data_IF_525122597377
#
_entry.id   IF_525122597377
#
_cell.length_a   1.000
_cell.length_b   1.000
_cell.length_c   1.000
_cell.angle_alpha   90.00
_cell.angle_beta   90.00
_cell.angle_gamma   90.00
#
_symmetry.space_group_name_H-M   'P 1'
#
loop_
_entity.id
_entity.type
_entity.pdbx_description
1 polymer ?
#
# COMPACT_ATOMS: atom_id res chain seq x y z
N UNK A 1 -20.35 -15.20 12.03
CA UNK A 1 -19.48 -15.78 11.77
C UNK A 1 -18.51 -14.60 11.91
N UNK A 2 -17.67 -15.65 12.96
CA UNK A 2 -16.27 -14.38 13.81
C UNK A 2 -15.04 -14.80 13.08
N UNK A 3 -14.30 -13.51 12.92
CA UNK A 3 -12.95 -13.95 12.33
C UNK A 3 -12.07 -13.64 13.27
N UNK A 4 -10.96 -13.84 13.48
CA UNK A 4 -10.19 -13.79 14.62
C UNK A 4 -8.53 -13.65 13.85
N UNK A 5 -8.05 -12.31 13.84
CA UNK A 5 -6.70 -11.74 13.46
C UNK A 5 -5.71 -12.00 14.04
N UNK A 6 -4.58 -12.74 13.88
CA UNK A 6 -3.46 -12.55 14.78
C UNK A 6 -1.98 -12.60 13.64
N UNK A 7 -0.98 -12.09 14.44
CA UNK A 7 0.31 -11.87 13.73
C UNK A 7 0.99 -13.12 14.13
N UNK A 8 1.45 -13.89 13.18
CA UNK A 8 2.15 -15.30 13.49
C UNK A 8 3.67 -15.30 12.83
N UNK A 9 4.62 -16.53 12.77
CA UNK A 9 5.79 -16.65 12.12
C UNK A 9 5.17 -17.39 11.01
N UNK A 10 5.71 -17.65 10.12
CA UNK A 10 6.19 -18.76 8.64
C UNK A 10 6.67 -19.70 8.78
N UNK A 11 6.78 -21.02 9.43
CA UNK A 11 8.14 -21.87 9.39
C UNK A 11 8.19 -22.99 8.12
N UNK A 12 8.56 -23.17 7.64
CA UNK A 12 8.60 -24.14 6.48
C UNK A 12 7.49 -24.10 6.08
N UNK A 13 6.91 -22.98 5.33
CA UNK A 13 5.81 -22.80 4.34
C UNK A 13 3.99 -23.44 5.61
N UNK A 14 4.54 -23.82 6.74
CA UNK A 14 3.45 -23.55 7.66
C UNK A 14 3.24 -22.49 8.69
N UNK A 15 2.15 -22.16 8.67
CA UNK A 15 1.33 -20.97 9.36
C UNK A 15 1.09 -21.52 10.83
N UNK A 16 2.12 -20.77 11.89
CA UNK A 16 2.06 -21.22 12.75
C UNK A 16 1.06 -20.83 13.87
N UNK A 17 -0.60 -21.39 14.12
CA UNK A 17 -1.61 -21.09 15.25
C UNK A 17 -0.85 -21.01 16.40
N UNK A 18 -1.18 -19.48 17.17
CA UNK A 18 -0.78 -19.48 18.48
C UNK A 18 -1.69 -20.68 19.18
N UNK A 19 -0.91 -20.35 20.74
CA UNK A 19 -1.12 -21.97 21.70
C UNK A 19 -2.44 -21.23 22.04
N UNK A 20 -3.47 -19.80 22.09
CA UNK A 20 -4.78 -19.82 23.07
C UNK A 20 -5.26 -19.74 21.72
N UNK A 21 -4.87 -19.47 20.43
CA UNK A 21 -6.63 -19.83 19.36
C UNK A 21 -6.45 -21.41 18.95
N UNK A 22 -5.59 -22.23 19.36
CA UNK A 22 -5.82 -23.77 18.84
C UNK A 22 -7.21 -24.30 19.27
N UNK A 23 -7.89 -23.80 20.45
CA UNK A 23 -8.82 -24.60 20.96
C UNK A 23 -9.81 -24.12 20.19
N UNK A 24 -9.82 -22.98 19.35
CA UNK A 24 -10.80 -22.52 18.48
C UNK A 24 -10.88 -22.27 16.96
N UNK A 25 -9.69 -23.01 16.72
CA UNK A 25 -9.48 -22.68 15.24
C UNK A 25 -9.46 -24.57 14.78
N UNK A 26 -10.37 -25.20 14.47
CA UNK A 26 -10.50 -26.38 14.01
C UNK A 26 -11.23 -26.72 12.41
N UNK A 27 -10.66 -27.69 11.72
CA UNK A 27 -11.10 -28.03 10.40
C UNK A 27 -10.57 -26.98 9.49
N UNK A 28 -11.71 -27.08 8.16
CA UNK A 28 -10.66 -26.08 7.33
C UNK A 28 -11.38 -24.62 7.82
N UNK A 29 -10.19 -23.46 7.47
CA UNK A 29 -10.65 -22.51 7.48
C UNK A 29 -9.54 -21.48 6.56
N UNK A 30 -10.19 -20.73 6.45
CA UNK A 30 -9.94 -19.21 5.11
C UNK A 30 -9.05 -18.66 6.00
N UNK A 31 -7.85 -18.51 5.12
CA UNK A 31 -6.63 -17.59 5.66
C UNK A 31 -6.10 -16.35 5.10
N UNK A 32 -6.36 -15.14 5.47
CA UNK A 32 -5.83 -13.86 4.61
C UNK A 32 -3.88 -13.37 4.65
N UNK A 33 -3.48 -13.40 4.24
CA UNK A 33 -2.24 -13.40 4.87
C UNK A 33 -1.54 -12.10 4.60
N UNK A 34 -1.17 -11.08 5.37
CA UNK A 34 -0.64 -9.74 4.75
C UNK A 34 1.21 -9.64 5.20
N UNK A 35 1.87 -9.61 4.44
CA UNK A 35 3.31 -10.03 4.59
C UNK A 35 3.38 -8.80 5.50
N UNK A 36 4.23 -8.68 6.53
CA UNK A 36 5.03 -7.24 6.82
C UNK A 36 6.55 -7.80 6.47
N UNK A 37 6.85 -7.07 4.72
CA UNK A 37 7.66 -7.10 4.13
C UNK A 37 9.04 -7.86 4.12
N UNK A 38 9.89 -8.37 3.42
CA UNK A 38 10.97 -8.48 2.99
C UNK A 38 11.01 -8.12 1.30
N UNK A 39 11.68 -6.90 1.07
CA UNK A 39 11.61 -6.35 -0.59
C UNK A 39 12.18 -7.66 -1.18
N UNK A 40 11.58 -7.84 -2.30
CA UNK A 40 11.57 -8.08 -3.64
C UNK A 40 11.20 -7.40 -4.65
N UNK A 41 11.13 -6.28 -5.28
CA UNK A 41 10.60 -5.01 -6.02
C UNK A 41 9.31 -5.76 -6.40
N UNK A 42 8.41 -4.40 -6.77
CA UNK A 42 7.42 -4.10 -7.47
C UNK A 42 5.82 -4.46 -5.97
N UNK A 43 5.67 -3.51 -5.59
CA UNK A 43 4.76 -2.69 -6.05
C UNK A 43 4.85 -1.50 -4.50
N UNK A 44 5.73 -0.83 -4.15
CA UNK A 44 5.58 0.20 -3.28
C UNK A 44 4.61 0.91 -4.10
N UNK A 45 3.65 1.87 -3.51
CA UNK A 45 2.44 2.57 -4.18
C UNK A 45 3.08 3.35 -4.98
N UNK A 46 3.56 3.54 -6.40
CA UNK A 46 3.93 4.56 -7.43
C UNK A 46 3.54 5.73 -7.04
N UNK A 47 4.68 6.34 -6.24
CA UNK A 47 4.16 7.81 -5.99
C UNK A 47 4.85 8.70 -6.87
N UNK A 48 3.70 9.00 -7.83
CA UNK A 48 4.35 9.37 -9.08
C UNK A 48 5.04 11.14 -8.98
N UNK A 49 4.59 11.65 -7.34
CA UNK A 49 5.28 12.56 -7.58
C UNK A 49 7.00 12.25 -7.29
N UNK A 50 7.32 11.47 -6.18
CA UNK A 50 8.81 11.32 -5.85
C UNK A 50 9.01 10.67 -7.59
N UNK A 51 8.69 10.04 -8.12
CA UNK A 51 9.20 9.46 -9.57
C UNK A 51 9.47 11.40 -10.63
N UNK A 52 8.35 11.71 -10.40
CA UNK A 52 8.28 12.95 -11.35
C UNK A 52 9.85 14.00 -11.02
N UNK A 53 9.48 14.35 -9.77
CA UNK A 53 10.97 14.57 -9.14
C UNK A 53 12.30 14.08 -9.23
N UNK A 54 12.51 12.85 -9.51
CA UNK A 54 13.78 12.29 -9.74
C UNK A 54 13.82 12.59 -11.31
N UNK A 55 12.75 12.03 -12.38
CA UNK A 55 12.86 12.24 -13.40
C UNK A 55 11.66 13.32 -14.20
N UNK A 56 11.58 14.40 -14.13
CA UNK A 56 10.94 15.66 -14.71
C UNK A 56 10.66 15.29 -16.01
N UNK A 57 9.37 15.19 -16.43
CA UNK A 57 8.85 15.50 -17.73
C UNK A 57 9.80 16.46 -18.33
N UNK A 58 10.34 16.18 -19.81
CA UNK A 58 11.11 17.27 -20.46
C UNK A 58 9.96 17.57 -21.18
N UNK A 59 9.31 19.21 -21.31
CA UNK A 59 9.05 19.59 -21.42
C UNK A 59 9.13 20.82 -22.65
N UNK A 60 9.13 21.43 -23.70
CA UNK A 60 9.71 21.77 -24.85
C UNK A 60 9.42 23.39 -24.71
N UNK A 61 8.85 23.75 -23.44
CA UNK A 61 7.92 25.46 -23.49
C UNK A 61 7.56 25.13 -22.10
N UNK A 62 7.77 25.15 -20.53
CA UNK A 62 7.28 25.10 -19.84
C UNK A 62 6.43 26.38 -19.62
N UNK A 63 5.22 26.42 -19.96
CA UNK A 63 4.35 28.25 -19.21
C UNK A 63 4.05 27.86 -18.05
N UNK A 64 4.55 28.88 -17.03
CA UNK A 64 4.52 29.08 -15.93
C UNK A 64 3.11 29.50 -15.25
N UNK A 65 1.75 28.93 -14.60
CA UNK A 65 1.20 29.92 -14.72
C UNK A 65 1.00 30.97 -13.75
N UNK A 66 0.38 31.94 -14.50
CA UNK A 66 -0.04 33.27 -13.76
C UNK A 66 -0.56 33.05 -12.59
N UNK A 67 -0.21 34.39 -11.43
CA UNK A 67 -0.85 34.03 -10.28
C UNK A 67 -2.37 33.89 -10.70
N UNK A 68 -3.20 34.48 -11.11
CA UNK A 68 -4.98 34.71 -11.35
C UNK A 68 -5.09 33.13 -11.77
N UNK A 69 -4.63 32.60 -12.52
CA UNK A 69 -4.62 31.11 -13.51
C UNK A 69 -4.61 30.35 -12.01
N UNK A 70 -3.68 30.64 -10.89
CA UNK A 70 -3.45 29.44 -9.71
C UNK A 70 -4.74 29.83 -9.21
N UNK A 71 -4.98 31.00 -8.77
CA UNK A 71 -5.81 31.31 -7.72
C UNK A 71 -7.75 30.53 -8.43
N UNK A 72 -7.83 30.61 -9.91
CA UNK A 72 -8.58 30.11 -10.43
C UNK A 72 -9.00 28.95 -10.13
N UNK A 73 -7.51 27.86 -10.36
CA UNK A 73 -7.91 26.40 -10.28
C UNK A 73 -8.11 25.86 -8.74
N UNK A 74 -7.90 26.85 -8.02
CA UNK A 74 -8.04 26.47 -6.42
C UNK A 74 -9.77 26.37 -6.32
N UNK A 75 -10.07 27.44 -6.64
CA UNK A 75 -11.14 27.56 -6.30
C UNK A 75 -12.76 26.72 -6.97
N UNK A 76 -12.11 25.85 -8.88
CA UNK A 76 -13.02 24.89 -9.07
C UNK A 76 -12.97 23.44 -8.07
N UNK A 77 -11.79 23.20 -7.56
CA UNK A 77 -11.78 22.24 -7.01
C UNK A 77 -12.21 22.32 -5.84
N UNK A 78 -13.43 22.83 -5.27
CA UNK A 78 -14.10 22.99 -4.07
C UNK A 78 -15.56 23.20 -3.94
#
# INVERSE_FOLDING_TARGET
MSVVKFQTTVKNGSIIIPTELRNLVKGKVEVFVRLKNKSNDEEEPYDIISELMKNPLPVSDPKPLTRDEIYDRNQKFR
#
